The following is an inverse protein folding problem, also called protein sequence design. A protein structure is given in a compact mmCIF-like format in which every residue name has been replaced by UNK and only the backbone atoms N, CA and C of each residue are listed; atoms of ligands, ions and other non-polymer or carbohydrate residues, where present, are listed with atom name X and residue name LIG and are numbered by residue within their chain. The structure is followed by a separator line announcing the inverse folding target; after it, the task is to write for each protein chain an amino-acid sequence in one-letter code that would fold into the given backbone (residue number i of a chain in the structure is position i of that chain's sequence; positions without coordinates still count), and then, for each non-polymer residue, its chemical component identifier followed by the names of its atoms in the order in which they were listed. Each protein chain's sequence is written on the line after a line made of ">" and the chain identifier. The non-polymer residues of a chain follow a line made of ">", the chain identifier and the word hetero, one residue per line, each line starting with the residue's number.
data_IF_175654961791
#
_entry.id   IF_175654961791
#
_cell.length_a   1.000
_cell.length_b   1.000
_cell.length_c   1.000
_cell.angle_alpha   90.00
_cell.angle_beta   90.00
_cell.angle_gamma   90.00
#
_symmetry.space_group_name_H-M   'P 1'
#
loop_
_entity.id
_entity.type
_entity.pdbx_description
1 polymer ?
#
# COMPACT_ATOMS: atom_id res chain seq x y z
N UNK A 1 -20.47 27.73 -40.54
CA UNK A 1 -21.43 27.17 -39.80
C UNK A 1 -21.39 27.82 -38.38
N UNK A 2 -22.16 28.93 -38.22
CA UNK A 2 -21.70 29.34 -36.81
C UNK A 2 -23.70 29.29 -36.36
N UNK A 3 -23.41 28.60 -35.23
CA UNK A 3 -24.52 28.77 -34.08
C UNK A 3 -25.00 29.44 -33.49
N UNK A 4 -26.07 30.50 -33.66
CA UNK A 4 -26.44 31.38 -32.74
C UNK A 4 -27.11 30.62 -31.39
N UNK A 5 -26.75 31.40 -30.18
CA UNK A 5 -27.96 30.86 -29.09
C UNK A 5 -29.16 31.39 -29.13
N UNK A 6 -30.59 30.66 -28.94
CA UNK A 6 -31.53 31.04 -29.28
C UNK A 6 -32.47 30.90 -27.65
N UNK A 7 -32.49 32.28 -27.35
CA UNK A 7 -33.30 32.44 -26.34
C UNK A 7 -34.50 32.30 -26.11
N UNK A 8 -34.42 31.33 -24.85
CA UNK A 8 -36.45 30.53 -24.58
C UNK A 8 -36.50 31.04 -23.49
N UNK A 9 -38.17 31.72 -23.08
CA UNK A 9 -38.53 32.68 -22.03
C UNK A 9 -39.65 31.95 -21.65
N UNK A 10 -39.75 31.54 -20.16
CA UNK A 10 -41.05 31.44 -19.18
C UNK A 10 -40.99 30.35 -18.47
N UNK A 11 -41.86 30.44 -17.40
CA UNK A 11 -42.11 31.88 -16.48
C UNK A 11 -41.41 31.63 -15.49
N UNK A 12 -42.29 32.68 -14.68
CA UNK A 12 -41.06 33.68 -13.61
C UNK A 12 -41.76 32.48 -12.49
N UNK A 13 -39.91 32.32 -11.34
CA UNK A 13 -40.19 32.15 -9.87
C UNK A 13 -41.33 32.60 -9.21
N UNK A 14 -41.85 32.32 -8.42
CA UNK A 14 -43.14 33.01 -7.68
C UNK A 14 -41.89 33.66 -6.24
N UNK A 15 -41.54 35.22 -6.20
CA UNK A 15 -40.93 35.36 -5.56
C UNK A 15 -41.26 35.36 -4.12
N UNK A 16 -40.92 34.66 -3.33
CA UNK A 16 -41.63 34.81 -1.77
C UNK A 16 -41.18 36.35 -1.03
N UNK A 17 -42.67 37.14 -0.86
CA UNK A 17 -42.89 38.45 -0.41
C UNK A 17 -41.83 38.08 0.52
N UNK A 18 -40.68 38.72 0.02
CA UNK A 18 -39.62 39.53 1.15
C UNK A 18 -40.44 40.93 1.73
N UNK A 19 -40.93 40.89 2.78
CA UNK A 19 -41.36 41.75 3.89
C UNK A 19 -42.38 41.69 4.96
N UNK A 20 -42.00 40.27 5.41
CA UNK A 20 -42.56 39.83 6.86
C UNK A 20 -41.78 40.60 8.33
N UNK A 21 -41.71 41.91 8.27
CA UNK A 21 -41.12 42.76 8.92
C UNK A 21 -41.30 41.70 10.15
N UNK A 22 -40.22 41.79 10.98
CA UNK A 22 -41.06 41.54 12.47
C UNK A 22 -42.31 42.21 13.44
N UNK A 23 -43.22 41.68 13.68
CA UNK A 23 -44.42 42.20 14.01
C UNK A 23 -44.54 42.40 15.50
N UNK A 24 -43.49 43.84 16.08
CA UNK A 24 -43.43 44.08 16.94
C UNK A 24 -44.85 44.34 17.55
N UNK A 25 -45.75 43.47 18.30
CA UNK A 25 -46.52 44.04 19.74
C UNK A 25 -45.98 45.13 20.32
N UNK A 26 -46.82 46.02 20.25
CA UNK A 26 -46.30 47.77 20.25
C UNK A 26 -46.93 48.37 21.90
N UNK A 27 -46.31 48.62 22.58
CA UNK A 27 -46.39 49.88 23.78
C UNK A 27 -46.55 51.09 23.15
N UNK A 28 -47.49 51.05 22.61
CA UNK A 28 -47.83 52.93 21.57
C UNK A 28 -49.71 52.96 21.48
N UNK A 29 -49.68 54.40 21.60
CA UNK A 29 -51.60 54.49 21.53
C UNK A 29 -52.33 53.82 20.35
N UNK A 30 -52.90 52.88 20.57
CA UNK A 30 -53.98 53.14 19.74
C UNK A 30 -53.65 50.99 18.65
N UNK A 31 -52.93 50.58 20.17
CA UNK A 31 -53.21 48.97 19.61
C UNK A 31 -53.54 48.71 21.48
N UNK A 32 -54.70 47.64 21.10
CA UNK A 32 -55.33 46.91 22.24
C UNK A 32 -54.33 45.99 23.21
N UNK A 33 -54.02 46.34 23.87
CA UNK A 33 -52.95 45.66 25.09
C UNK A 33 -53.60 43.96 25.48
N UNK A 34 -52.46 43.03 25.35
CA UNK A 34 -52.79 41.66 25.70
C UNK A 34 -53.55 41.56 26.70
N UNK A 35 -53.51 42.59 27.73
CA UNK A 35 -54.13 42.09 29.34
C UNK A 35 -55.69 42.60 29.30
N UNK A 36 -55.93 43.39 28.30
CA UNK A 36 -57.34 43.73 28.28
C UNK A 36 -58.34 42.71 28.11
N UNK A 37 -57.84 42.05 26.39
CA UNK A 37 -58.86 41.18 26.10
C UNK A 37 -58.92 40.09 27.00
N UNK A 38 -58.00 39.58 28.17
CA UNK A 38 -57.73 38.63 29.26
C UNK A 38 -58.12 38.76 30.60
N UNK A 39 -58.79 39.97 30.76
CA UNK A 39 -59.59 40.30 32.06
C UNK A 39 -58.51 40.52 33.08
N UNK A 40 -57.59 40.67 32.82
CA UNK A 40 -56.17 40.72 33.80
C UNK A 40 -55.83 41.87 34.56
N UNK A 41 -56.02 42.23 36.08
CA UNK A 41 -55.69 43.92 36.57
C UNK A 41 -54.14 44.12 36.06
N UNK A 42 -54.48 45.62 35.56
CA UNK A 42 -53.07 46.29 35.34
C UNK A 42 -51.88 46.07 36.40
N UNK A 43 -51.73 46.02 37.26
CA UNK A 43 -51.34 46.03 38.31
C UNK A 43 -50.24 44.20 38.75
N UNK A 44 -50.20 43.69 37.62
CA UNK A 44 -49.27 42.71 37.91
C UNK A 44 -48.23 43.23 37.44
N UNK A 45 -47.22 43.32 38.93
CA UNK A 45 -45.85 44.12 38.95
C UNK A 45 -44.78 43.37 37.56
N UNK A 46 -44.56 43.86 36.69
CA UNK A 46 -43.73 42.94 35.52
C UNK A 46 -42.08 42.89 36.23
N UNK A 47 -42.18 41.70 36.44
CA UNK A 47 -40.86 41.14 36.75
C UNK A 47 -40.17 41.61 35.94
N UNK A 48 -38.82 42.34 36.30
CA UNK A 48 -38.08 43.21 35.31
C UNK A 48 -37.01 41.47 34.97
N UNK A 49 -37.25 41.30 33.80
CA UNK A 49 -36.17 40.56 33.10
C UNK A 49 -34.83 41.25 32.91
N UNK A 50 -34.10 42.09 33.79
CA UNK A 50 -32.83 42.60 33.87
C UNK A 50 -31.79 41.45 33.73
N UNK A 51 -31.26 41.22 32.85
CA UNK A 51 -29.90 40.58 32.88
C UNK A 51 -29.55 41.17 34.09
N UNK A 52 -28.78 40.93 34.98
CA UNK A 52 -27.95 42.00 36.60
C UNK A 52 -26.75 41.52 35.83
N UNK A 53 -26.65 42.19 34.78
CA UNK A 53 -25.12 42.22 34.92
C UNK A 53 -24.42 43.09 35.98
N UNK A 54 -23.86 42.44 37.05
CA UNK A 54 -23.09 42.85 38.47
C UNK A 54 -22.65 41.45 39.05
N UNK A 55 -21.29 41.08 38.66
CA UNK A 55 -20.23 40.58 39.15
C UNK A 55 -20.40 39.09 39.63
N UNK A 56 -20.77 37.84 38.92
CA UNK A 56 -20.12 37.16 39.71
C UNK A 56 -18.71 36.83 39.84
N UNK A 57 -18.19 36.50 40.69
CA UNK A 57 -16.47 36.46 40.99
C UNK A 57 -16.22 34.85 40.11
N UNK A 58 -16.86 34.67 39.24
CA UNK A 58 -16.37 33.53 38.48
C UNK A 58 -15.60 33.95 37.30
N UNK A 59 -15.82 34.51 36.33
CA UNK A 59 -14.97 34.61 35.35
C UNK A 59 -13.92 35.45 35.55
N UNK A 60 -12.93 34.80 36.71
CA UNK A 60 -11.46 34.45 36.68
C UNK A 60 -10.73 33.57 35.62
N UNK A 61 -10.45 33.87 34.67
CA UNK A 61 -9.93 33.25 33.01
C UNK A 61 -9.11 32.00 33.65
N UNK A 62 -10.22 30.62 33.86
CA UNK A 62 -9.32 29.79 34.34
C UNK A 62 -8.35 29.45 33.52
N UNK A 63 -7.11 30.13 33.61
CA UNK A 63 -5.77 29.60 32.91
C UNK A 63 -6.21 28.31 32.73
N UNK A 64 -6.36 27.77 31.47
CA UNK A 64 -6.26 25.97 31.53
C UNK A 64 -5.45 25.50 31.41
N UNK A 65 -4.78 25.16 32.72
CA UNK A 65 -3.33 24.83 32.81
C UNK A 65 -3.45 24.04 32.14
N UNK A 66 -2.50 23.81 30.74
CA UNK A 66 -2.80 22.93 30.11
C UNK A 66 -2.42 21.10 30.64
N UNK A 67 -3.12 20.16 30.96
CA UNK A 67 -3.31 19.57 32.33
C UNK A 67 -2.20 19.04 31.47
N UNK A 68 -0.70 18.67 31.74
CA UNK A 68 -0.18 17.83 30.90
C UNK A 68 -0.14 16.45 30.71
N UNK A 69 -0.54 15.92 29.52
CA UNK A 69 -1.19 14.66 29.19
C UNK A 69 0.12 13.71 29.83
N UNK A 70 1.24 14.16 29.69
CA UNK A 70 2.32 13.26 29.66
C UNK A 70 2.25 12.71 31.10
N UNK A 71 1.46 13.17 32.34
CA UNK A 71 1.12 12.09 33.30
C UNK A 71 0.29 11.25 33.70
N UNK A 72 0.00 11.33 32.54
CA UNK A 72 -1.07 9.49 32.65
C UNK A 72 -0.33 8.41 32.13
N UNK A 73 -0.38 7.43 32.99
CA UNK A 73 0.51 6.55 32.95
C UNK A 73 -0.17 5.64 31.30
N UNK A 74 -1.65 5.92 31.34
CA UNK A 74 -2.08 4.90 29.83
C UNK A 74 -1.23 5.50 28.66
N UNK A 75 -1.44 7.33 28.57
CA UNK A 75 -0.54 7.78 27.84
C UNK A 75 0.71 7.65 27.54
N UNK A 76 1.58 7.38 28.48
CA UNK A 76 3.16 6.94 28.64
C UNK A 76 2.90 5.10 27.70
N UNK A 77 2.28 4.48 27.85
CA UNK A 77 2.08 3.39 27.47
C UNK A 77 1.68 3.25 25.88
N UNK A 78 1.16 4.17 25.48
CA UNK A 78 0.25 3.97 24.49
C UNK A 78 1.67 5.04 23.10
N UNK A 79 2.23 5.85 23.64
CA UNK A 79 3.21 6.44 23.33
C UNK A 79 4.45 5.33 22.92
N UNK A 80 4.94 4.43 24.17
CA UNK A 80 5.88 3.65 23.92
C UNK A 80 5.56 2.73 23.18
N UNK A 81 4.39 2.07 23.19
CA UNK A 81 3.97 0.74 22.83
C UNK A 81 4.07 1.56 20.80
N UNK A 82 3.78 2.43 20.58
CA UNK A 82 3.79 2.96 19.49
C UNK A 82 5.30 3.21 18.88
N UNK A 83 5.85 4.03 19.33
CA UNK A 83 7.53 3.98 19.06
C UNK A 83 8.11 2.10 18.74
N UNK A 84 7.73 1.44 19.52
CA UNK A 84 8.47 -0.15 19.79
C UNK A 84 7.71 -0.53 18.82
N UNK A 85 6.44 -0.65 17.97
CA UNK A 85 5.90 -0.63 16.64
C UNK A 85 6.85 -0.04 15.58
N UNK A 86 6.81 1.02 16.18
CA UNK A 86 7.52 1.40 14.75
C UNK A 86 8.98 1.10 14.45
N UNK A 87 9.68 0.91 15.33
CA UNK A 87 10.91 0.62 15.44
C UNK A 87 11.16 -1.20 15.01
N UNK A 88 10.37 -2.11 15.71
CA UNK A 88 10.13 -3.03 15.00
C UNK A 88 9.76 -2.97 13.61
N UNK A 89 8.66 -2.63 13.03
CA UNK A 89 8.65 -2.39 11.57
C UNK A 89 9.55 -1.57 10.79
N UNK A 90 10.52 -0.87 11.51
CA UNK A 90 11.93 -0.23 10.80
C UNK A 90 12.95 -1.62 10.52
N UNK A 91 13.24 -2.06 11.61
CA UNK A 91 13.70 -3.19 12.03
C UNK A 91 13.44 -4.07 10.81
N UNK A 92 12.03 -4.68 11.36
CA UNK A 92 11.79 -5.57 9.84
C UNK A 92 11.80 -5.03 8.39
N UNK A 93 11.56 -4.45 7.87
CA UNK A 93 12.28 -3.63 6.98
C UNK A 93 13.47 -3.48 6.35
N UNK A 94 14.16 -3.41 7.25
CA UNK A 94 15.57 -3.00 7.13
C UNK A 94 16.31 -4.31 7.59
N UNK A 95 15.79 -5.40 7.75
CA UNK A 95 16.03 -6.76 7.55
C UNK A 95 15.50 -7.43 6.41
N UNK A 96 14.25 -7.27 5.76
CA UNK A 96 14.10 -7.36 4.38
C UNK A 96 14.99 -6.53 3.73
N UNK A 97 15.64 -6.08 3.66
CA UNK A 97 16.11 -5.21 2.43
C UNK A 97 17.15 -5.76 2.32
N UNK A 98 17.96 -5.57 3.35
CA UNK A 98 19.74 -6.11 3.82
C UNK A 98 20.19 -7.72 4.30
N UNK A 99 19.09 -8.12 4.97
CA UNK A 99 18.88 -9.91 5.12
C UNK A 99 18.46 -10.92 4.01
N UNK A 100 17.93 -10.18 2.88
CA UNK A 100 17.87 -11.54 2.33
C UNK A 100 19.89 -11.18 1.74
N UNK A 101 20.05 -12.73 1.73
CA UNK A 101 20.96 -13.02 1.13
C UNK A 101 20.41 -13.37 -0.84
N UNK A 102 21.48 -13.41 -1.61
CA UNK A 102 21.46 -13.22 -2.73
C UNK A 102 19.94 -14.09 -2.89
N UNK A 103 19.38 -13.89 -4.12
CA UNK A 103 18.04 -14.43 -4.04
C UNK A 103 18.72 -15.88 -4.54
N UNK A 104 17.72 -16.42 -4.25
CA UNK A 104 17.64 -18.38 -4.23
C UNK A 104 17.17 -19.08 -5.07
N UNK A 105 18.27 -19.81 -5.69
CA UNK A 105 17.11 -20.36 -7.05
C UNK A 105 16.91 -22.42 -5.89
N UNK A 106 15.74 -22.62 -5.83
CA UNK A 106 15.04 -23.86 -5.50
C UNK A 106 14.68 -24.61 -6.56
N UNK A 107 14.35 -25.92 -6.19
CA UNK A 107 14.03 -26.83 -7.00
C UNK A 107 14.33 -26.95 -8.81
N UNK A 108 15.02 -27.01 -9.12
CA UNK A 108 15.90 -27.09 -10.42
C UNK A 108 15.78 -28.10 -10.71
N UNK A 109 14.67 -28.39 -11.48
CA UNK A 109 14.57 -29.19 -12.56
C UNK A 109 15.27 -29.31 -14.16
N UNK A 110 15.53 -30.24 -14.56
CA UNK A 110 15.66 -31.03 -15.65
C UNK A 110 14.98 -31.95 -16.75
N UNK A 111 14.11 -31.30 -18.24
CA UNK A 111 13.32 -32.54 -18.30
C UNK A 111 13.87 -32.45 -19.92
N UNK A 112 14.15 -33.42 -20.34
CA UNK A 112 14.55 -33.95 -21.72
C UNK A 112 13.57 -33.84 -22.72
N UNK A 113 13.67 -33.49 -24.00
CA UNK A 113 12.69 -33.54 -24.97
C UNK A 113 13.50 -34.27 -26.50
N UNK A 114 13.57 -34.76 -27.20
CA UNK A 114 13.67 -34.95 -28.41
C UNK A 114 14.43 -33.44 -29.28
N UNK A 115 14.46 -32.58 -28.65
CA UNK A 115 15.31 -31.95 -29.91
C UNK A 115 15.45 -30.14 -28.78
N UNK A 116 14.63 -30.36 -27.71
CA UNK A 116 15.03 -29.29 -26.26
C UNK A 116 15.10 -29.78 -25.28
N UNK A 117 15.74 -29.16 -23.95
CA UNK A 117 15.96 -29.04 -22.66
C UNK A 117 15.11 -28.17 -22.05
N UNK A 118 14.42 -28.56 -21.52
CA UNK A 118 13.13 -27.95 -20.59
C UNK A 118 13.85 -27.48 -19.23
N UNK A 119 14.27 -26.55 -18.73
CA UNK A 119 14.90 -26.47 -17.22
C UNK A 119 13.62 -25.51 -16.71
N UNK A 120 12.99 -25.38 -15.00
CA UNK A 120 12.20 -24.89 -14.10
C UNK A 120 12.90 -24.83 -13.32
N UNK A 121 12.57 -23.59 -12.64
CA UNK A 121 12.95 -23.40 -11.35
C UNK A 121 12.10 -22.77 -10.44
N UNK A 122 12.15 -22.51 -9.05
CA UNK A 122 11.63 -22.13 -8.15
C UNK A 122 12.83 -20.62 -7.26
N UNK A 123 12.02 -18.98 -7.16
CA UNK A 123 13.01 -18.49 -6.64
C UNK A 123 12.06 -17.05 -6.97
N UNK A 124 12.64 -16.10 -6.28
CA UNK A 124 11.99 -15.10 -6.11
C UNK A 124 11.81 -13.90 -7.22
N UNK A 125 10.99 -13.16 -7.30
CA UNK A 125 10.41 -12.43 -8.08
C UNK A 125 11.51 -11.72 -8.98
N UNK A 126 12.65 -12.07 -9.37
CA UNK A 126 13.48 -11.31 -9.96
C UNK A 126 14.31 -11.65 -11.33
N UNK A 127 15.08 -10.61 -11.99
CA UNK A 127 15.80 -11.51 -13.37
C UNK A 127 16.70 -12.74 -12.91
N UNK A 128 16.60 -13.50 -13.58
CA UNK A 128 17.52 -14.64 -13.44
C UNK A 128 18.52 -15.01 -14.91
N UNK A 129 19.39 -15.16 -14.79
CA UNK A 129 21.10 -15.70 -15.72
C UNK A 129 20.35 -16.55 -15.92
N UNK A 130 20.94 -17.36 -16.85
CA UNK A 130 21.31 -18.88 -17.11
C UNK A 130 22.44 -19.40 -17.70
N UNK A 131 23.76 -20.26 -17.52
CA UNK A 131 25.01 -20.74 -17.60
C UNK A 131 25.18 -22.01 -18.84
N UNK A 132 25.70 -21.97 -19.43
CA UNK A 132 25.72 -23.93 -19.45
C UNK A 132 27.68 -23.92 -19.62
N UNK A 133 27.84 -24.93 -18.70
CA UNK A 133 29.51 -25.22 -18.67
C UNK A 133 29.42 -26.93 -19.30
N UNK A 134 30.02 -26.72 -19.87
CA UNK A 134 30.67 -28.05 -20.44
C UNK A 134 31.63 -28.90 -19.49
N UNK A 135 31.67 -30.33 -18.62
CA UNK A 135 32.54 -30.38 -17.84
C UNK A 135 34.01 -30.86 -18.79
N UNK A 136 35.05 -30.06 -17.57
CA UNK A 136 36.11 -30.26 -18.29
C UNK A 136 36.79 -29.03 -19.22
N UNK A 137 35.92 -28.11 -19.31
CA UNK A 137 36.00 -26.73 -20.59
C UNK A 137 35.86 -25.73 -18.96
N UNK A 138 36.83 -24.80 -19.67
CA UNK A 138 36.93 -23.78 -19.11
C UNK A 138 35.77 -22.56 -19.43
N UNK A 139 35.32 -23.06 -20.55
CA UNK A 139 34.23 -22.07 -21.05
C UNK A 139 32.85 -22.16 -20.58
N UNK A 140 32.39 -21.31 -19.87
CA UNK A 140 30.99 -21.15 -19.25
C UNK A 140 30.13 -19.89 -20.86
N UNK A 141 28.77 -20.86 -21.47
CA UNK A 141 28.14 -20.02 -22.14
C UNK A 141 27.12 -19.38 -21.72
N UNK A 142 26.71 -18.28 -21.79
CA UNK A 142 25.87 -17.44 -20.99
C UNK A 142 24.09 -17.40 -22.35
N UNK A 143 23.33 -18.28 -22.15
CA UNK A 143 22.01 -18.32 -22.64
C UNK A 143 21.13 -17.50 -21.78
N UNK A 144 21.18 -16.91 -21.02
CA UNK A 144 20.32 -16.54 -19.76
C UNK A 144 18.98 -15.27 -20.62
N UNK A 145 19.12 -15.36 -22.33
CA UNK A 145 18.20 -14.85 -23.52
C UNK A 145 17.27 -15.87 -23.92
N UNK A 146 17.48 -16.86 -22.64
CA UNK A 146 16.53 -18.22 -23.24
C UNK A 146 15.39 -18.61 -22.13
N UNK A 147 16.04 -17.58 -21.12
CA UNK A 147 15.03 -17.82 -19.69
C UNK A 147 13.35 -16.80 -20.44
N UNK A 148 12.27 -17.76 -20.10
CA UNK A 148 11.26 -17.10 -20.27
C UNK A 148 9.98 -16.73 -18.98
N UNK A 149 9.83 -16.20 -19.03
CA UNK A 149 8.95 -15.91 -17.86
C UNK A 149 9.52 -16.06 -16.35
N UNK A 150 10.75 -15.69 -16.07
CA UNK A 150 12.00 -15.69 -14.89
C UNK A 150 11.95 -16.88 -14.76
N UNK A 151 11.22 -18.18 -14.62
CA UNK A 151 11.64 -19.15 -13.64
C UNK A 151 11.79 -21.03 -14.82
N UNK A 152 12.09 -20.22 -16.16
CA UNK A 152 11.44 -21.66 -17.01
C UNK A 152 12.21 -21.32 -18.06
N UNK A 153 13.12 -22.58 -18.54
CA UNK A 153 14.01 -22.32 -20.10
C UNK A 153 13.86 -22.62 -20.94
N UNK A 154 14.14 -22.61 -22.19
CA UNK A 154 14.08 -23.58 -23.30
C UNK A 154 14.94 -23.45 -23.92
N UNK A 155 16.02 -24.79 -23.56
CA UNK A 155 17.46 -24.22 -24.15
C UNK A 155 17.40 -25.80 -25.21
N UNK A 156 17.63 -25.24 -26.62
CA UNK A 156 17.44 -26.20 -27.82
C UNK A 156 18.83 -26.81 -28.15
N UNK A 157 18.57 -28.59 -28.43
CA UNK A 157 19.52 -28.96 -28.52
C UNK A 157 20.83 -28.96 -29.64
N UNK A 158 20.23 -28.54 -31.03
CA UNK A 158 20.91 -28.27 -32.25
C UNK A 158 22.26 -27.20 -32.17
N UNK A 159 22.74 -27.58 -32.48
CA UNK A 159 23.95 -26.98 -33.08
C UNK A 159 25.36 -26.86 -31.96
N UNK A 160 25.59 -27.98 -31.60
CA UNK A 160 26.50 -28.56 -30.64
C UNK A 160 26.80 -27.47 -29.30
N UNK A 161 25.59 -27.02 -29.27
CA UNK A 161 25.91 -25.62 -28.29
C UNK A 161 25.48 -26.42 -26.76
N UNK A 162 25.22 -28.03 -26.59
CA UNK A 162 24.93 -28.58 -25.22
C UNK A 162 25.25 -29.95 -25.82
N UNK A 163 25.71 -30.35 -25.05
CA UNK A 163 26.30 -32.20 -24.96
C UNK A 163 25.11 -33.04 -23.39
N UNK A 164 25.73 -34.46 -24.11
CA UNK A 164 24.77 -35.04 -23.07
C UNK A 164 25.63 -34.97 -21.55
N UNK A 165 26.73 -34.15 -21.30
CA UNK A 165 26.96 -34.04 -20.01
C UNK A 165 26.99 -32.69 -19.96
N UNK A 166 26.93 -31.66 -20.58
CA UNK A 166 26.42 -30.80 -20.27
C UNK A 166 25.83 -29.79 -18.90
N UNK A 167 26.33 -29.09 -18.20
CA UNK A 167 25.42 -28.76 -17.18
C UNK A 167 24.85 -27.28 -16.99
N UNK A 168 23.94 -27.16 -16.84
CA UNK A 168 23.35 -25.77 -16.25
C UNK A 168 23.65 -25.05 -14.87
N UNK A 169 23.82 -23.78 -14.79
CA UNK A 169 23.76 -22.55 -13.95
C UNK A 169 22.59 -21.88 -13.80
N UNK A 170 21.90 -21.96 -12.33
CA UNK A 170 20.68 -20.67 -12.70
C UNK A 170 21.36 -19.96 -11.67
N UNK A 171 21.36 -18.43 -11.16
CA UNK A 171 21.95 -17.23 -10.60
C UNK A 171 20.56 -16.36 -10.94
N UNK A 172 20.35 -15.31 -9.60
CA UNK A 172 20.03 -14.27 -10.35
C UNK A 172 20.94 -13.20 -11.00
N UNK A 173 20.13 -11.99 -11.82
CA UNK A 173 21.02 -11.81 -12.70
C UNK A 173 21.98 -10.45 -12.32
N UNK A 174 21.66 -10.01 -10.80
CA UNK A 174 22.27 -9.02 -10.34
C UNK A 174 23.81 -9.77 -9.24
N UNK A 175 23.67 -11.02 -9.10
CA UNK A 175 24.80 -12.03 -9.13
C UNK A 175 25.70 -11.50 -9.40
N UNK A 176 26.80 -11.25 -9.19
CA UNK A 176 28.28 -11.24 -9.51
C UNK A 176 29.30 -12.35 -8.87
N UNK A 177 30.24 -12.75 -9.85
CA UNK A 177 31.18 -13.88 -9.49
C UNK A 177 31.25 -14.83 -10.38
N UNK A 178 32.05 -15.64 -10.18
CA UNK A 178 32.48 -16.66 -11.03
C UNK A 178 31.50 -17.85 -11.28
N UNK A 179 31.10 -18.04 -12.84
CA UNK A 179 30.29 -19.29 -12.49
C UNK A 179 31.02 -20.52 -12.66
N UNK A 180 30.64 -21.44 -12.09
CA UNK A 180 31.10 -22.36 -11.39
C UNK A 180 29.98 -23.84 -11.25
N UNK A 181 30.85 -25.01 -11.09
CA UNK A 181 29.85 -25.92 -10.52
C UNK A 181 30.44 -26.61 -9.09
N UNK A 182 31.17 -25.45 -8.60
CA UNK A 182 31.77 -26.02 -7.14
C UNK A 182 30.54 -25.63 -6.04
N UNK A 183 30.12 -26.64 -4.98
CA UNK A 183 28.70 -25.96 -4.52
C UNK A 183 28.79 -25.50 -3.50
N UNK A 184 30.36 -24.82 -3.13
CA UNK A 184 30.55 -23.60 -2.00
C UNK A 184 30.25 -22.23 -2.87
N UNK A 185 30.52 -22.21 -4.06
CA UNK A 185 30.12 -21.09 -4.80
C UNK A 185 28.79 -21.16 -5.11
N UNK A 186 28.17 -21.93 -5.64
CA UNK A 186 26.69 -21.96 -5.89
C UNK A 186 26.07 -21.63 -4.61
N UNK A 187 25.98 -22.27 -3.62
CA UNK A 187 25.85 -22.32 -2.41
C UNK A 187 25.61 -20.33 -1.75
N UNK A 188 26.63 -19.99 -2.33
CA UNK A 188 26.91 -18.75 -1.70
C UNK A 188 26.47 -17.78 -2.50
N UNK A 189 26.45 -17.89 -3.74
CA UNK A 189 25.54 -17.26 -4.70
C UNK A 189 24.20 -17.70 -4.85
N UNK A 190 23.73 -18.35 -3.88
CA UNK A 190 22.14 -18.87 -4.35
C UNK A 190 21.64 -19.52 -5.66
N UNK A 191 23.24 -19.89 -5.90
CA UNK A 191 22.52 -20.22 -7.40
C UNK A 191 22.39 -21.87 -7.33
N UNK A 192 21.79 -22.46 -8.46
CA UNK A 192 21.67 -24.12 -8.04
C UNK A 192 21.85 -24.61 -9.81
N UNK A 193 22.73 -26.08 -9.74
CA UNK A 193 22.81 -26.11 -10.99
C UNK A 193 22.11 -27.79 -11.44
N UNK A 194 21.89 -28.55 -12.24
CA UNK A 194 21.36 -29.49 -13.14
C UNK A 194 22.14 -30.14 -14.14
N UNK A 195 22.75 -31.41 -14.83
CA UNK A 195 23.42 -31.33 -15.69
C UNK A 195 22.59 -32.21 -16.48
N UNK A 196 22.55 -32.58 -17.65
CA UNK A 196 21.98 -32.85 -18.34
C UNK A 196 21.68 -34.63 -18.32
N UNK A 197 22.68 -35.47 -18.03
CA UNK A 197 23.03 -36.57 -17.83
C UNK A 197 22.11 -37.21 -16.53
N UNK A 198 21.61 -35.79 -15.55
CA UNK A 198 20.68 -35.97 -14.55
C UNK A 198 19.47 -35.88 -15.11
N UNK A 199 18.87 -35.62 -16.18
CA UNK A 199 17.07 -35.59 -16.93
C UNK A 199 17.07 -36.93 -16.73
N UNK A 200 15.72 -37.23 -16.15
CA UNK A 200 15.06 -38.18 -16.07
C UNK A 200 14.14 -38.32 -17.36
N UNK A 201 14.38 -39.42 -18.26
CA UNK A 201 13.48 -39.57 -19.25
C UNK A 201 12.12 -39.84 -18.56
N UNK A 202 11.49 -37.96 -18.94
CA UNK A 202 9.62 -38.66 -18.68
C UNK A 202 9.18 -39.52 -19.28
N UNK A 203 9.68 -40.72 -19.80
CA UNK A 203 9.42 -41.92 -20.24
C UNK A 203 8.76 -43.22 -19.84
N UNK A 204 9.26 -43.08 -18.72
CA UNK A 204 9.05 -43.81 -17.83
C UNK A 204 7.86 -43.57 -16.75
N UNK A 205 7.02 -43.35 -17.33
CA UNK A 205 5.33 -42.88 -16.53
C UNK A 205 4.38 -43.88 -16.84
N UNK A 206 4.60 -44.84 -15.85
CA UNK A 206 3.30 -45.76 -16.15
C UNK A 206 2.02 -45.20 -16.24
N UNK A 207 1.04 -44.74 -17.53
CA UNK A 207 -0.24 -44.61 -17.22
C UNK A 207 -0.90 -45.24 -16.14
#
# INVERSE_FOLDING_TARGET
>A
MTIAPGTAGGPALAEAPADEGQRRLGWSVGQPMLFETWGVPADSSKRSLSTGESVLPELAEDKAVAKSFFRHPAFIVSISTTIVAVVVGVVMTVMGVLGDGPAKVSDLAITGGEGNVHLTWTGPDVPFSLYVIEPGSDEVLDVSQLVRKGSEAWVPKFADLITDDSCFVVRAAETSGDVTLDPSNLESQGAASVCVADATDATDAPE
#
